data_IF_242671280919
#
_entry.id   IF_242671280919
#
_cell.length_a   1.000
_cell.length_b   1.000
_cell.length_c   1.000
_cell.angle_alpha   90.00
_cell.angle_beta   90.00
_cell.angle_gamma   90.00
#
_symmetry.space_group_name_H-M   'P 1'
#
loop_
_entity.id
_entity.type
_entity.pdbx_description
1 polymer ?
#
# COMPACT_ATOMS: atom_id res chain seq x y z
N UNK A 1 10.14 -4.52 17.02
CA UNK A 1 10.00 -3.23 16.91
C UNK A 1 8.37 -3.48 16.94
N UNK A 2 7.74 -2.80 17.76
CA UNK A 2 6.36 -2.44 17.27
C UNK A 2 6.03 -1.49 16.27
N UNK A 3 5.01 -2.35 15.37
CA UNK A 3 4.29 -1.72 14.62
C UNK A 3 3.13 -1.40 14.83
N UNK A 4 2.64 -0.18 14.25
CA UNK A 4 1.23 0.79 14.78
C UNK A 4 0.62 1.02 13.65
N UNK A 5 -0.83 0.38 13.93
CA UNK A 5 -1.79 0.69 12.84
C UNK A 5 -2.15 1.99 12.65
N UNK A 6 -1.97 3.58 11.89
CA UNK A 6 -2.26 4.37 12.00
C UNK A 6 -4.12 4.99 11.36
N UNK A 7 -4.09 4.09 10.06
CA UNK A 7 -5.41 4.39 9.69
C UNK A 7 -5.85 3.18 8.62
N UNK A 8 -6.72 3.16 8.19
CA UNK A 8 -7.13 2.47 6.61
C UNK A 8 -7.64 2.91 6.00
N UNK A 9 -7.57 2.95 4.91
CA UNK A 9 -8.65 3.77 3.56
C UNK A 9 -8.64 2.52 2.49
N UNK A 10 -9.59 2.82 1.98
CA UNK A 10 -10.83 2.44 1.13
C UNK A 10 -10.10 3.02 -0.77
N UNK A 11 -9.94 1.70 -1.71
CA UNK A 11 -9.35 2.91 -2.97
C UNK A 11 -10.51 1.54 -3.91
N UNK A 12 -10.90 2.66 -4.59
CA UNK A 12 -11.64 2.03 -5.38
C UNK A 12 -10.53 1.91 -6.97
N UNK A 13 -10.76 0.89 -7.30
CA UNK A 13 -9.75 0.90 -8.87
C UNK A 13 -10.77 -0.24 -9.96
N UNK A 14 -11.15 0.31 -10.94
CA UNK A 14 -11.79 -0.66 -11.99
C UNK A 14 -13.08 -1.15 -11.80
N UNK A 15 -14.15 -0.82 -10.59
CA UNK A 15 -15.10 -1.13 -9.99
C UNK A 15 -14.85 -2.18 -8.82
N UNK A 16 -13.55 -2.49 -8.70
CA UNK A 16 -13.02 -2.91 -7.08
C UNK A 16 -12.76 -2.28 -5.93
N UNK A 17 -13.20 -2.84 -4.64
CA UNK A 17 -12.85 -1.78 -3.33
C UNK A 17 -11.46 -2.76 -3.04
N UNK A 18 -10.37 -2.11 -2.72
CA UNK A 18 -9.08 -2.58 -1.88
C UNK A 18 -9.31 -1.72 -0.43
N UNK A 19 -8.62 -2.53 0.64
CA UNK A 19 -8.55 -1.96 1.44
C UNK A 19 -6.57 -1.48 2.04
N UNK A 20 -6.88 -0.15 1.69
CA UNK A 20 -5.06 0.24 2.45
C UNK A 20 -4.89 0.38 3.95
N UNK A 21 -4.13 -0.16 4.26
CA UNK A 21 -3.49 0.14 5.30
C UNK A 21 -2.49 0.74 5.56
N UNK A 22 -2.13 1.87 6.48
CA UNK A 22 -1.12 2.82 6.90
C UNK A 22 -0.54 2.00 8.68
N UNK A 23 0.90 2.10 8.26
CA UNK A 23 1.53 1.79 9.42
C UNK A 23 2.56 2.50 9.98
N UNK A 24 2.95 2.81 10.99
CA UNK A 24 4.16 3.43 11.76
C UNK A 24 5.02 2.39 12.46
N UNK A 25 6.37 2.50 12.39
CA UNK A 25 7.18 1.60 12.91
C UNK A 25 8.40 2.62 13.42
N UNK A 26 9.04 2.29 14.43
CA UNK A 26 10.36 2.66 14.52
C UNK A 26 11.54 1.69 14.75
N UNK A 27 12.43 2.72 13.87
CA UNK A 27 13.57 1.86 13.48
C UNK A 27 14.84 1.85 14.55
N UNK A 28 15.77 1.10 15.21
CA UNK A 28 16.49 0.68 16.24
C UNK A 28 17.08 2.40 16.88
N UNK A 29 17.51 3.32 15.73
CA UNK A 29 17.42 4.45 15.99
C UNK A 29 16.59 5.29 16.83
N UNK A 30 15.29 4.84 16.74
CA UNK A 30 14.18 5.62 17.13
C UNK A 30 13.68 6.92 15.80
N UNK A 31 14.32 6.52 14.54
CA UNK A 31 12.98 7.04 13.21
C UNK A 31 12.01 6.70 13.51
N UNK A 32 11.24 7.46 12.84
CA UNK A 32 9.76 7.20 12.64
C UNK A 32 9.90 6.52 11.00
N UNK A 33 9.50 5.57 10.86
CA UNK A 33 8.89 4.73 9.06
C UNK A 33 7.63 4.56 9.41
N UNK A 34 7.23 5.00 8.08
CA UNK A 34 5.86 4.48 7.92
C UNK A 34 5.67 3.66 6.39
N UNK A 35 4.91 2.90 6.42
CA UNK A 35 4.54 1.85 5.22
C UNK A 35 2.97 1.57 4.99
N UNK A 36 2.80 1.45 3.87
CA UNK A 36 1.24 1.14 4.09
C UNK A 36 1.51 0.28 2.84
N UNK A 37 -0.25 -1.36 2.99
CA UNK A 37 -0.16 -2.10 2.85
C UNK A 37 -1.56 -2.40 2.16
N UNK A 38 -1.18 -2.58 0.63
CA UNK A 38 -2.63 -3.19 0.23
C UNK A 38 -2.92 -4.81 -0.38
N UNK A 39 -3.90 -5.80 0.10
CA UNK A 39 -3.51 -6.89 0.21
C UNK A 39 -4.46 -7.06 -1.79
N UNK A 40 -4.00 -7.50 -2.23
CA UNK A 40 -4.57 -8.02 -3.73
C UNK A 40 -5.26 -9.46 -3.80
N UNK A 41 -4.84 -10.44 -2.81
CA UNK A 41 -5.19 -11.85 -2.90
C UNK A 41 -4.29 -12.29 -1.51
N UNK A 42 -4.80 -13.68 -1.42
CA UNK A 42 -3.83 -14.54 -0.48
C UNK A 42 -2.33 -14.70 -0.21
N UNK A 43 -2.00 -14.20 -1.29
CA UNK A 43 -0.58 -14.15 -1.74
C UNK A 43 0.30 -13.07 -2.41
N UNK A 44 -0.70 -12.05 -2.62
CA UNK A 44 -0.25 -11.01 -3.34
C UNK A 44 -0.80 -9.84 -2.83
N UNK A 45 0.16 -9.17 -1.99
CA UNK A 45 0.17 -7.66 -1.78
C UNK A 45 1.41 -6.58 -2.21
N UNK A 46 1.16 -5.46 -2.35
CA UNK A 46 1.50 -4.37 -2.48
C UNK A 46 2.29 -3.18 -1.20
N UNK A 47 3.08 -3.39 -0.39
CA UNK A 47 3.33 -2.30 -0.02
C UNK A 47 4.58 -1.25 -0.26
N UNK A 48 4.53 -0.13 0.48
CA UNK A 48 5.21 0.86 0.09
C UNK A 48 5.52 1.64 1.36
N UNK A 49 6.71 2.45 1.22
CA UNK A 49 7.52 2.78 1.92
C UNK A 49 7.42 4.59 1.68
N UNK A 50 7.76 4.85 2.94
CA UNK A 50 7.12 6.54 2.81
C UNK A 50 7.93 7.11 4.40
N UNK A 51 8.22 8.70 4.14
CA UNK A 51 8.48 9.47 4.88
C UNK A 51 7.49 9.66 6.24
N UNK A 52 6.31 9.98 5.24
CA UNK A 52 5.17 10.53 6.41
C UNK A 52 4.04 9.65 5.99
N UNK A 53 2.93 9.97 6.44
CA UNK A 53 1.43 9.29 5.84
C UNK A 53 1.08 9.87 4.53
N UNK A 54 1.48 11.42 4.57
CA UNK A 54 0.90 12.40 3.84
C UNK A 54 1.42 12.04 2.12
N UNK A 55 2.94 11.87 2.18
CA UNK A 55 4.05 11.08 1.07
C UNK A 55 3.45 9.04 0.56
N UNK A 56 3.23 8.46 1.24
CA UNK A 56 2.45 7.68 1.66
C UNK A 56 0.83 7.62 0.75
N UNK A 57 0.09 8.11 0.98
CA UNK A 57 -1.16 8.50 0.44
C UNK A 57 -0.97 8.80 -1.10
N UNK A 58 -0.10 9.89 -1.46
CA UNK A 58 0.63 10.18 -2.41
C UNK A 58 1.31 9.22 -3.57
N UNK A 59 1.85 8.47 -2.86
CA UNK A 59 1.97 7.05 -3.67
C UNK A 59 0.99 6.39 -3.93
N UNK A 60 0.41 5.91 -3.03
CA UNK A 60 -0.98 4.88 -3.00
C UNK A 60 -1.52 5.33 -4.06
N UNK A 61 -1.65 6.84 -4.61
CA UNK A 61 -3.03 7.48 -5.72
C UNK A 61 -2.17 7.37 -6.60
N UNK A 62 -1.03 6.99 -6.41
CA UNK A 62 0.17 7.25 -7.93
C UNK A 62 0.62 5.65 -8.38
N UNK A 63 0.92 4.78 -7.31
CA UNK A 63 1.46 3.40 -7.69
C UNK A 63 0.54 2.84 -7.70
N UNK A 64 -0.09 2.63 -6.84
CA UNK A 64 -1.22 1.47 -6.71
C UNK A 64 -2.43 1.30 -7.80
N UNK A 65 -2.36 1.74 -8.45
CA UNK A 65 -3.32 1.70 -9.50
C UNK A 65 -2.47 1.29 -10.73
N UNK A 66 -1.45 1.73 -11.43
CA UNK A 66 -0.37 1.64 -11.99
C UNK A 66 -0.29 0.19 -11.94
N UNK A 67 0.08 -0.48 -10.74
CA UNK A 67 0.73 -1.88 -10.40
C UNK A 67 -0.43 -2.62 -10.66
N UNK A 68 -1.54 -2.59 -10.06
CA UNK A 68 -2.79 -3.27 -10.83
C UNK A 68 -3.19 -3.41 -11.50
N UNK A 69 -3.07 -2.39 -12.77
CA UNK A 69 -3.22 -2.34 -14.28
C UNK A 69 -2.59 -3.14 -14.83
N UNK A 70 -1.20 -2.94 -14.65
CA UNK A 70 -0.04 -4.10 -14.57
C UNK A 70 -0.17 -5.61 -14.59
N UNK A 71 -0.56 -5.96 -13.42
CA UNK A 71 -1.02 -7.30 -12.70
C UNK A 71 -2.38 -7.86 -13.52
N UNK A 72 -3.21 -7.08 -13.75
CA UNK A 72 -4.27 -7.64 -14.71
C UNK A 72 -4.10 -7.48 -16.35
N UNK A 73 -3.10 -6.98 -16.67
CA UNK A 73 -2.65 -7.14 -18.00
C UNK A 73 -1.68 -8.56 -18.31
N UNK A 74 -1.05 -8.36 -17.07
CA UNK A 74 -0.28 -9.39 -17.11
C UNK A 74 -0.51 -11.03 -16.94
N UNK A 75 -1.94 -10.91 -16.43
CA UNK A 75 -2.78 -11.71 -16.42
C UNK A 75 -3.82 -12.53 -17.64
N UNK A 76 -3.78 -11.71 -18.48
CA UNK A 76 -4.32 -12.06 -19.82
C UNK A 76 -3.93 -12.80 -20.97
N UNK A 77 -4.43 -14.24 -20.80
CA UNK A 77 -4.40 -15.00 -21.86
C UNK A 77 -3.98 -14.30 -23.12
N UNK A 78 -2.47 -14.47 -23.81
CA UNK A 78 -2.09 -14.37 -24.60
C UNK A 78 -3.06 -14.87 -26.00
#
# INVERSE_FOLDING_TARGET
MPTRLLKTDELQIGGHAYSVKYFESQTARGTLRYSSELLLGPADRIILDGNSVTDLESKVARLVPATIYSRLLAARPA
#
